data_IF_688705036548
#
_entry.id   IF_688705036548
#
_cell.length_a   1.000
_cell.length_b   1.000
_cell.length_c   1.000
_cell.angle_alpha   90.00
_cell.angle_beta   90.00
_cell.angle_gamma   90.00
#
_symmetry.space_group_name_H-M   'P 1'
#
loop_
_entity.id
_entity.type
_entity.pdbx_description
1 polymer ?
#
# COMPACT_ATOMS: atom_id res chain seq x y z
N UNK A 1 -4.86 7.61 -1.55
CA UNK A 1 -4.21 8.56 -1.25
C UNK A 1 -5.31 10.21 -1.29
N UNK A 2 -6.00 10.45 -2.01
CA UNK A 2 -7.05 11.19 -2.14
C UNK A 2 -7.82 11.01 -0.93
N UNK A 3 -8.40 9.86 -0.24
CA UNK A 3 -9.33 9.62 0.61
C UNK A 3 -9.14 10.03 1.97
N UNK A 4 -8.22 10.37 2.63
CA UNK A 4 -7.60 11.26 3.56
C UNK A 4 -7.68 12.48 3.59
N UNK A 5 -7.10 13.02 2.65
CA UNK A 5 -7.36 14.33 2.40
C UNK A 5 -8.86 14.54 2.02
N UNK A 6 -9.91 14.36 1.21
CA UNK A 6 -11.43 14.08 1.07
C UNK A 6 -12.00 14.35 3.15
N UNK A 7 -11.84 13.14 4.17
CA UNK A 7 -12.54 13.21 5.39
C UNK A 7 -11.88 14.30 5.74
N UNK A 8 -10.79 15.15 5.51
CA UNK A 8 -10.25 16.15 6.32
C UNK A 8 -10.54 17.01 6.09
N UNK A 9 -10.90 17.69 4.65
CA UNK A 9 -11.71 18.71 4.36
C UNK A 9 -12.90 18.73 4.43
N UNK A 10 -14.04 17.70 3.67
CA UNK A 10 -14.94 17.53 4.06
C UNK A 10 -15.47 16.52 4.59
N UNK A 11 -15.39 16.65 6.09
CA UNK A 11 -15.69 15.62 6.85
C UNK A 11 -17.55 15.47 6.71
N UNK A 12 -18.00 16.25 6.73
CA UNK A 12 -19.76 16.07 6.67
C UNK A 12 -20.30 15.17 5.90
N UNK A 13 -19.40 14.85 4.60
CA UNK A 13 -19.72 13.69 3.37
C UNK A 13 -19.39 12.45 3.84
N UNK A 14 -18.66 12.07 4.86
CA UNK A 14 -18.35 11.07 4.82
C UNK A 14 -18.93 10.12 6.48
N UNK A 15 -19.31 8.96 6.51
CA UNK A 15 -19.98 8.46 7.82
C UNK A 15 -18.52 7.73 8.17
N UNK A 16 -17.65 7.30 7.64
CA UNK A 16 -16.63 6.58 8.28
C UNK A 16 -15.50 6.68 7.28
N UNK A 17 -13.87 6.58 7.52
CA UNK A 17 -12.91 6.17 6.04
C UNK A 17 -12.03 4.94 7.07
N UNK A 18 -12.15 3.73 5.95
CA UNK A 18 -11.10 2.99 6.44
C UNK A 18 -9.71 2.61 5.13
N UNK A 19 -8.56 2.77 5.80
CA UNK A 19 -7.38 2.71 5.18
C UNK A 19 -6.52 1.34 4.92
N UNK A 20 -6.52 0.57 3.89
CA UNK A 20 -5.95 -0.69 4.02
C UNK A 20 -4.83 -0.15 3.05
N UNK A 21 -3.60 -0.78 3.56
CA UNK A 21 -2.28 -0.76 3.17
C UNK A 21 -1.86 0.99 2.92
N UNK A 22 -2.57 1.83 3.49
CA UNK A 22 -2.62 3.25 3.28
C UNK A 22 -0.66 3.93 3.34
N UNK A 23 -0.45 4.42 1.80
CA UNK A 23 0.56 5.40 1.72
C UNK A 23 0.48 6.50 2.99
N UNK A 24 1.47 6.82 3.60
CA UNK A 24 1.08 8.05 4.31
C UNK A 24 2.15 9.54 4.14
N UNK A 25 3.43 8.80 4.08
CA UNK A 25 4.29 10.21 3.33
C UNK A 25 5.36 8.78 2.44
N UNK A 26 5.01 9.58 0.80
CA UNK A 26 5.54 8.57 -0.03
C UNK A 26 7.55 8.65 -0.15
N UNK A 27 7.94 9.67 0.08
CA UNK A 27 9.61 10.39 -0.16
C UNK A 27 9.91 8.99 0.94
N UNK A 28 9.34 8.98 2.15
CA UNK A 28 9.78 8.18 3.27
C UNK A 28 9.60 6.58 3.13
N UNK A 29 8.32 6.84 2.15
CA UNK A 29 8.45 4.95 2.21
C UNK A 29 9.17 4.83 1.19
N UNK A 30 9.27 5.29 -0.06
CA UNK A 30 10.90 4.78 -0.50
C UNK A 30 11.58 4.67 -0.23
N UNK A 31 12.52 5.76 0.88
CA UNK A 31 13.46 5.56 1.75
C UNK A 31 13.83 4.20 2.34
N UNK A 32 12.37 3.93 3.12
CA UNK A 32 12.32 2.53 3.66
C UNK A 32 12.55 1.30 3.02
N UNK A 33 11.82 1.73 1.85
CA UNK A 33 11.40 0.35 1.19
C UNK A 33 12.96 0.03 0.13
N UNK A 34 13.48 1.22 -0.19
CA UNK A 34 15.20 1.00 -0.58
C UNK A 34 16.20 0.51 0.48
N UNK A 35 15.81 1.17 1.68
CA UNK A 35 16.94 0.05 2.90
C UNK A 35 16.56 -1.26 2.71
N UNK A 36 15.12 -1.70 2.52
CA UNK A 36 14.61 -3.01 2.95
C UNK A 36 15.42 -3.66 1.58
N UNK A 37 15.52 -3.04 0.05
CA UNK A 37 15.28 -3.86 -1.18
C UNK A 37 16.91 -3.99 -0.93
N UNK A 38 17.82 -3.10 -0.53
CA UNK A 38 19.24 -2.96 -0.03
C UNK A 38 19.61 -4.61 0.77
N UNK A 39 18.65 -4.64 1.63
CA UNK A 39 18.98 -5.37 2.91
C UNK A 39 18.77 -6.61 1.97
N UNK A 40 17.54 -6.95 1.23
CA UNK A 40 17.44 -8.40 0.36
C UNK A 40 18.52 -8.99 -0.69
N UNK A 41 18.66 -7.85 -1.23
CA UNK A 41 19.82 -7.55 -2.16
C UNK A 41 21.43 -8.41 -1.48
N UNK A 42 22.09 -7.40 -0.58
CA UNK A 42 22.41 -7.93 0.30
C UNK A 42 22.44 -9.87 1.09
N UNK A 43 21.59 -9.88 1.53
CA UNK A 43 21.11 -11.35 1.87
C UNK A 43 21.08 -12.60 1.27
N UNK A 44 20.97 -11.69 -0.35
CA UNK A 44 20.65 -13.12 -1.59
C UNK A 44 22.04 -13.09 -2.28
N UNK A 45 23.16 -12.65 -1.47
CA UNK A 45 24.68 -11.88 -2.51
C UNK A 45 24.00 -11.43 -4.03
N UNK A 46 23.21 -10.47 -3.72
CA UNK A 46 22.62 -10.00 -5.50
C UNK A 46 23.79 -9.02 -6.10
N UNK A 47 24.61 -8.94 -5.88
CA UNK A 47 25.47 -7.44 -6.62
C UNK A 47 24.94 -6.34 -7.33
N UNK A 48 24.45 -7.36 -8.85
CA UNK A 48 23.34 -6.39 -10.02
C UNK A 48 22.19 -5.28 -9.20
N UNK A 49 21.66 -5.97 -7.96
CA UNK A 49 20.61 -5.51 -7.28
C UNK A 49 21.29 -4.00 -6.25
N UNK A 50 22.17 -4.32 -5.96
CA UNK A 50 22.63 -3.53 -4.67
C UNK A 50 23.85 -2.44 -5.68
N UNK A 51 24.16 -2.84 -6.84
CA UNK A 51 24.88 -2.02 -7.77
C UNK A 51 23.72 -0.74 -8.01
N UNK A 52 22.62 -1.11 -8.49
CA UNK A 52 21.41 -0.31 -9.21
C UNK A 52 20.83 0.56 -7.99
N UNK A 53 20.68 0.12 -7.05
CA UNK A 53 20.14 0.16 -5.61
C UNK A 53 20.26 1.35 -4.89
N UNK A 54 21.78 1.41 -4.88
CA UNK A 54 22.85 2.41 -4.58
C UNK A 54 23.16 3.43 -5.64
N UNK A 55 23.01 3.43 -6.56
CA UNK A 55 23.39 4.44 -8.15
C UNK A 55 22.15 5.16 -8.44
N UNK A 56 20.77 4.49 -8.07
CA UNK A 56 20.17 5.31 -8.22
C UNK A 56 19.42 6.58 -6.98
N UNK A 57 20.30 6.45 -6.22
CA UNK A 57 20.84 7.68 -4.92
C UNK A 57 19.08 7.28 -3.57
N UNK A 58 19.22 8.26 -3.49
CA UNK A 58 17.40 8.97 -2.52
C UNK A 58 16.42 8.93 -3.11
N UNK A 59 15.43 8.70 -2.57
CA UNK A 59 13.52 9.71 -3.12
C UNK A 59 14.22 10.97 -2.58
N UNK A 60 13.26 11.72 -4.03
CA UNK A 60 11.80 11.34 -4.41
C UNK A 60 12.42 10.10 -5.80
N UNK A 61 13.12 10.50 -6.32
CA UNK A 61 13.03 9.38 -7.51
C UNK A 61 12.30 10.11 -8.38
N UNK A 62 12.61 11.32 -9.08
CA UNK A 62 11.74 12.02 -9.73
C UNK A 62 12.40 12.70 -11.13
N UNK A 63 13.73 11.83 -11.31
CA UNK A 63 14.36 12.26 -12.75
C UNK A 63 13.69 12.03 -13.63
N UNK A 64 13.32 10.50 -13.77
CA UNK A 64 12.80 9.84 -15.08
C UNK A 64 12.09 8.60 -14.41
N UNK A 65 11.10 8.31 -15.10
CA UNK A 65 10.15 6.91 -14.88
C UNK A 65 11.62 5.73 -14.95
N UNK A 66 12.16 5.78 -15.71
CA UNK A 66 13.72 4.80 -15.44
C UNK A 66 14.54 4.86 -14.26
N UNK A 67 14.05 5.95 -13.46
CA UNK A 67 14.72 5.80 -11.99
C UNK A 67 13.88 6.04 -10.94
N UNK A 68 12.79 6.27 -11.08
CA UNK A 68 11.27 5.77 -10.41
C UNK A 68 11.24 4.22 -10.44
N UNK A 69 11.65 3.67 -11.28
CA UNK A 69 11.05 2.18 -11.87
C UNK A 69 12.35 1.15 -11.13
N UNK A 70 13.27 2.01 -10.85
CA UNK A 70 14.66 1.19 -10.17
C UNK A 70 14.46 0.17 -8.54
N UNK A 71 13.64 0.96 -8.16
CA UNK A 71 13.07 0.28 -7.01
C UNK A 71 11.95 -0.62 -7.00
N UNK A 72 10.74 -0.35 -8.06
CA UNK A 72 10.08 -0.59 -8.42
C UNK A 72 10.48 -2.32 -8.62
N UNK A 73 10.94 -2.35 -9.49
CA UNK A 73 11.80 -3.31 -10.11
C UNK A 73 11.96 -4.16 -9.54
N UNK A 74 13.07 -3.79 -8.24
CA UNK A 74 14.02 -4.64 -7.48
C UNK A 74 12.87 -5.25 -5.97
N UNK A 75 11.35 -4.22 -5.71
CA UNK A 75 10.12 -4.87 -4.58
C UNK A 75 9.77 -5.90 -5.20
N UNK A 76 9.52 -5.86 -6.82
CA UNK A 76 8.89 -6.94 -7.06
C UNK A 76 9.50 -8.34 -7.28
N UNK A 77 10.89 -8.41 -7.58
CA UNK A 77 12.08 -9.41 -7.69
C UNK A 77 12.18 -10.06 -6.24
N UNK A 78 12.17 -9.14 -5.43
CA UNK A 78 12.46 -9.54 -3.94
C UNK A 78 11.23 -10.13 -3.16
N UNK A 79 9.89 -10.07 -3.99
CA UNK A 79 8.20 -10.26 -3.38
C UNK A 79 8.56 -9.58 -2.40
N UNK A 80 8.03 -8.15 -2.27
CA UNK A 80 7.97 -7.31 -1.00
C UNK A 80 6.08 -7.38 -1.15
N UNK A 81 5.11 -7.60 -1.50
CA UNK A 81 4.20 -7.78 -1.55
C UNK A 81 3.12 -9.09 -0.76
N UNK A 82 3.65 -10.41 -1.36
CA UNK A 82 3.30 -11.19 -0.89
C UNK A 82 4.18 -12.02 0.19
N UNK A 83 3.57 -12.05 1.94
CA UNK A 83 4.39 -12.94 2.64
C UNK A 83 3.44 -14.44 2.68
N UNK A 84 4.99 -15.51 2.59
CA UNK A 84 4.70 -16.92 3.29
C UNK A 84 5.50 -17.17 3.96
N UNK A 85 5.19 -18.43 4.92
CA UNK A 85 5.99 -18.67 5.62
C UNK A 85 5.54 -20.09 6.02
N UNK A 86 6.39 -21.27 5.29
CA UNK A 86 6.05 -22.70 5.84
C UNK A 86 6.09 -23.43 7.16
N UNK A 87 7.32 -22.36 7.77
CA UNK A 87 7.18 -22.81 9.40
C UNK A 87 6.06 -22.45 10.29
N UNK A 88 5.15 -21.38 9.86
CA UNK A 88 3.77 -21.12 10.41
C UNK A 88 2.94 -21.17 9.63
N UNK A 89 2.79 -22.29 8.69
CA UNK A 89 1.74 -22.69 8.13
C UNK A 89 0.80 -21.53 7.09
N UNK A 90 1.75 -20.75 6.82
CA UNK A 90 1.09 -19.47 5.68
C UNK A 90 1.05 -19.65 4.28
N UNK A 91 0.61 -19.78 3.90
CA UNK A 91 0.54 -20.36 2.22
C UNK A 91 0.22 -19.72 1.60
N UNK A 92 0.40 -18.28 0.41
CA UNK A 92 0.25 -17.45 0.05
C UNK A 92 -0.76 -18.01 -1.15
N UNK A 93 -2.08 -17.72 -1.56
CA UNK A 93 -1.53 -17.87 -3.32
C UNK A 93 -0.96 -17.37 -4.38
N UNK A 94 -0.12 -16.26 -3.78
CA UNK A 94 0.42 -15.58 -4.56
C UNK A 94 -0.61 -14.62 -5.82
N UNK A 95 -0.44 -14.28 -6.67
CA UNK A 95 -1.24 -13.13 -7.67
C UNK A 95 -2.05 -13.96 -8.12
N UNK A 96 -2.18 -15.10 -8.55
CA UNK A 96 -2.86 -16.11 -9.30
C UNK A 96 -4.33 -15.83 -8.44
N UNK A 97 -4.01 -15.68 -6.59
CA UNK A 97 -5.15 -15.76 -6.32
C UNK A 97 -6.50 -14.24 -6.77
N UNK A 98 -5.38 -13.17 -7.01
CA UNK A 98 -5.83 -11.61 -7.22
C UNK A 98 -6.68 -11.95 -8.54
N UNK A 99 -6.02 -12.47 -9.87
CA UNK A 99 -6.43 -13.16 -11.06
C UNK A 99 -7.60 -13.80 -10.85
N UNK A 100 -7.72 -14.75 -9.98
CA UNK A 100 -9.01 -16.03 -10.28
C UNK A 100 -10.41 -15.23 -9.66
N UNK A 101 -10.21 -14.25 -8.76
CA UNK A 101 -10.82 -13.43 -8.13
C UNK A 101 -11.53 -12.56 -9.59
N UNK A 102 -10.97 -11.55 -9.93
CA UNK A 102 -11.17 -10.74 -11.13
C UNK A 102 -12.16 -11.35 -11.87
N UNK A 103 -11.57 -12.68 -12.46
CA UNK A 103 -12.05 -13.50 -13.21
C UNK A 103 -13.41 -14.00 -13.17
N UNK A 104 -13.68 -14.39 -12.18
CA UNK A 104 -14.83 -15.04 -11.19
C UNK A 104 -15.81 -14.27 -11.20
N UNK A 105 -15.43 -12.73 -10.60
CA UNK A 105 -16.20 -11.36 -10.28
C UNK A 105 -17.00 -11.46 -11.43
N UNK A 106 -18.67 -11.24 -11.09
CA UNK A 106 -19.50 -10.31 -11.85
C UNK A 106 -19.21 -9.09 -11.96
N UNK A 107 -18.84 -8.32 -11.71
CA UNK A 107 -18.28 -6.79 -11.98
C UNK A 107 -17.37 -6.80 -12.96
N UNK A 108 -17.09 -7.67 -13.14
CA UNK A 108 -15.16 -7.71 -14.02
C UNK A 108 -15.22 -8.41 -15.07
N UNK A 109 -15.88 -7.57 -16.35
CA UNK A 109 -15.55 -8.80 -17.81
C UNK A 109 -14.09 -8.29 -17.83
N UNK A 110 -13.81 -9.95 -19.05
CA UNK A 110 -12.78 -9.89 -19.42
C UNK A 110 -11.75 -8.43 -20.21
N UNK A 111 -12.68 -8.09 -20.62
CA UNK A 111 -12.00 -7.06 -21.37
C UNK A 111 -11.49 -5.68 -20.05
N UNK A 112 -12.05 -5.42 -19.15
CA UNK A 112 -11.80 -4.79 -18.39
C UNK A 112 -10.80 -5.30 -17.78
N UNK A 113 -10.58 -6.52 -17.73
CA UNK A 113 -8.78 -6.99 -16.75
C UNK A 113 -8.20 -6.83 -17.64
N UNK A 114 -8.10 -6.84 -18.99
CA UNK A 114 -7.08 -6.82 -20.21
C UNK A 114 -6.74 -5.54 -20.13
N UNK A 115 -8.43 -4.32 -19.96
CA UNK A 115 -7.96 -3.21 -19.99
C UNK A 115 -6.64 -2.45 -18.83
N UNK A 116 -6.98 -3.03 -17.65
CA UNK A 116 -6.38 -2.91 -16.25
C UNK A 116 -4.84 -3.45 -16.29
N UNK A 117 -4.49 -4.33 -16.81
CA UNK A 117 -3.46 -5.00 -16.49
C UNK A 117 -2.69 -4.72 -17.82
N UNK A 118 -3.02 -4.57 -18.87
CA UNK A 118 -2.22 -4.25 -20.00
C UNK A 118 -2.20 -3.09 -20.76
N UNK A 119 -3.06 -2.39 -21.00
CA UNK A 119 -3.41 -0.76 -21.39
C UNK A 119 -3.20 0.19 -20.39
N UNK A 120 -3.91 0.38 -18.84
CA UNK A 120 -3.87 1.07 -17.89
C UNK A 120 -3.02 1.72 -17.07
N UNK A 121 -1.69 -0.02 -17.25
CA UNK A 121 -0.95 0.75 -16.08
C UNK A 121 0.01 1.52 -16.74
N UNK A 122 0.59 1.33 -18.49
CA UNK A 122 1.00 2.19 -19.17
C UNK A 122 0.54 4.02 -19.34
N UNK A 123 -0.69 4.19 -18.42
CA UNK A 123 -0.83 5.46 -18.49
C UNK A 123 -1.33 6.27 -17.33
N UNK A 124 -1.22 4.95 -16.02
CA UNK A 124 -1.16 5.80 -14.65
C UNK A 124 0.05 6.64 -14.19
N UNK A 125 1.58 5.92 -14.59
CA UNK A 125 2.69 6.25 -14.16
C UNK A 125 3.46 7.35 -15.31
N UNK A 126 2.89 8.54 -15.13
CA UNK A 126 3.36 9.74 -16.01
C UNK A 126 4.13 10.09 -15.62
N UNK A 127 5.43 11.00 -16.40
CA UNK A 127 6.47 11.50 -15.38
C UNK A 127 5.78 13.04 -14.63
N UNK A 128 4.96 13.36 -15.11
CA UNK A 128 4.14 14.14 -14.15
C UNK A 128 3.16 13.98 -13.40
N UNK A 129 2.50 12.62 -13.19
CA UNK A 129 2.18 11.86 -11.69
C UNK A 129 3.08 11.58 -10.51
N UNK A 130 4.03 11.31 -11.42
CA UNK A 130 5.51 10.97 -10.78
C UNK A 130 6.31 11.86 -9.78
N UNK A 131 5.80 13.10 -10.17
CA UNK A 131 6.57 14.80 -9.76
C UNK A 131 5.47 15.30 -9.10
N UNK A 132 4.53 14.53 -8.61
CA UNK A 132 3.54 14.93 -7.53
C UNK A 132 3.78 13.92 -6.23
N UNK A 133 4.13 12.72 -6.45
CA UNK A 133 3.91 11.82 -5.07
C UNK A 133 5.05 12.57 -4.33
N UNK A 134 5.98 13.01 -4.14
CA UNK A 134 6.54 13.73 -3.32
C UNK A 134 5.61 14.75 -2.02
N UNK A 135 5.28 15.40 -2.85
CA UNK A 135 3.90 16.38 -2.30
C UNK A 135 3.17 15.48 -1.21
N UNK A 136 3.00 14.36 -1.23
CA UNK A 136 2.14 13.55 -0.62
C UNK A 136 2.44 13.19 0.86
N UNK A 137 2.45 13.89 1.65
CA UNK A 137 2.95 13.95 3.02
C UNK A 137 1.84 14.00 4.41
N UNK A 138 0.91 12.97 4.44
CA UNK A 138 -0.41 12.73 5.57
C UNK A 138 -0.17 13.28 6.81
N UNK A 139 1.29 13.04 7.17
CA UNK A 139 1.90 13.33 8.48
C UNK A 139 1.37 14.74 8.80
N UNK A 140 1.89 15.98 7.84
CA UNK A 140 1.78 17.07 7.95
C UNK A 140 0.30 18.09 7.37
N UNK A 141 -0.07 17.05 6.17
CA UNK A 141 -1.34 17.97 5.82
C UNK A 141 -2.35 17.30 6.22
N UNK A 142 -2.65 16.38 7.04
CA UNK A 142 -3.63 15.96 7.94
C UNK A 142 -3.50 15.54 9.48
N UNK A 143 -3.62 16.57 10.30
CA UNK A 143 -3.28 16.83 12.14
C UNK A 143 -4.75 16.48 12.25
N UNK A 144 -5.89 16.33 11.96
CA UNK A 144 -7.46 16.15 12.69
C UNK A 144 -8.01 15.90 11.31
N UNK A 145 -9.12 14.84 11.79
CA UNK A 145 -9.99 14.41 11.12
C UNK A 145 -11.42 14.23 12.13
N UNK A 146 -12.32 14.35 11.65
CA UNK A 146 -14.13 14.60 12.19
C UNK A 146 -14.78 13.19 12.32
N UNK A 147 -14.35 12.18 11.58
CA UNK A 147 -15.10 10.78 11.71
C UNK A 147 -14.26 9.72 11.69
N UNK A 148 -14.67 8.66 12.24
CA UNK A 148 -14.49 7.48 12.99
C UNK A 148 -13.20 7.10 11.69
N UNK A 149 -11.81 6.79 11.97
CA UNK A 149 -11.63 6.44 11.17
C UNK A 149 -10.50 4.85 11.67
N UNK A 150 -10.21 3.68 10.34
CA UNK A 150 -9.97 2.15 10.77
C UNK A 150 -8.85 2.64 9.67
N UNK A 151 -7.41 2.06 10.12
CA UNK A 151 -6.52 1.12 9.66
C UNK A 151 -6.10 -0.19 9.89
N UNK A 152 -5.94 -0.57 8.25
CA UNK A 152 -5.98 -2.16 8.26
C UNK A 152 -4.34 -2.19 7.35
N UNK A 153 -3.58 -3.29 8.33
CA UNK A 153 -2.44 -3.12 7.38
C UNK A 153 -1.88 -4.57 7.46
N UNK A 154 -0.85 -5.08 6.77
CA UNK A 154 -0.51 -6.19 6.59
C UNK A 154 0.96 -6.43 7.23
N UNK A 155 0.96 -6.58 8.44
CA UNK A 155 2.15 -7.24 9.39
C UNK A 155 3.41 -7.43 8.49
N UNK A 156 3.60 -7.93 7.11
CA UNK A 156 4.67 -8.22 6.95
C UNK A 156 4.81 -7.55 5.54
N UNK A 157 3.75 -5.99 5.57
CA UNK A 157 4.19 -5.47 4.09
C UNK A 157 5.65 -4.89 3.99
N UNK A 158 6.28 -5.12 3.01
CA UNK A 158 7.41 -3.93 3.11
C UNK A 158 7.65 -3.20 1.70
N UNK A 159 6.19 -3.08 1.07
CA UNK A 159 5.90 -2.55 -0.33
C UNK A 159 5.34 -1.09 0.39
N UNK A 160 4.46 -0.94 1.31
CA UNK A 160 4.23 -0.12 1.82
C UNK A 160 4.41 -0.41 3.28
N UNK A 161 5.22 0.81 3.76
CA UNK A 161 6.08 0.69 5.20
C UNK A 161 4.77 1.15 6.31
N UNK A 162 4.18 0.07 7.12
CA UNK A 162 3.41 0.06 7.88
C UNK A 162 3.99 0.64 9.30
N UNK A 163 5.58 1.09 9.60
CA UNK A 163 5.94 2.15 10.62
C UNK A 163 5.03 3.40 10.24
N UNK A 164 4.83 3.64 9.22
CA UNK A 164 4.76 5.29 8.72
C UNK A 164 2.91 5.39 9.06
N UNK A 165 2.35 4.65 9.10
CA UNK A 165 0.55 4.77 9.49
C UNK A 165 0.74 4.27 10.89
N UNK A 166 1.67 3.92 11.11
CA UNK A 166 1.52 3.36 12.77
C UNK A 166 1.45 4.91 13.48
N UNK A 167 2.56 5.42 13.16
CA UNK A 167 3.06 6.96 13.30
C UNK A 167 2.22 8.04 12.79
N UNK A 168 1.32 8.27 11.67
CA UNK A 168 0.23 8.82 11.96
C UNK A 168 -0.93 8.65 12.32
N UNK A 169 -1.32 6.90 12.79
CA UNK A 169 -2.54 6.83 13.86
C UNK A 169 -2.01 7.32 14.97
N UNK A 170 -0.73 6.98 15.93
CA UNK A 170 -0.29 7.48 17.04
C UNK A 170 -0.75 8.94 17.22
N UNK A 171 -0.10 9.66 16.31
CA UNK A 171 -0.46 11.28 16.06
C UNK A 171 -1.41 12.03 15.56
N UNK A 172 -2.21 11.15 15.02
CA UNK A 172 -3.71 12.03 14.60
C UNK A 172 -4.87 12.12 15.53
N UNK A 173 -5.26 13.42 15.69
CA UNK A 173 -6.31 13.57 16.51
C UNK A 173 -7.99 13.09 15.63
N UNK A 174 -8.00 11.90 16.01
CA UNK A 174 -9.72 11.49 15.27
C UNK A 174 -10.62 11.47 16.81
N UNK A 175 -11.34 12.36 17.07
CA UNK A 175 -12.13 13.02 18.12
C UNK A 175 -13.06 11.40 18.53
N UNK A 176 -13.92 11.20 16.96
CA UNK A 176 -15.12 10.09 16.82
C UNK A 176 -14.26 8.69 16.86
N UNK A 177 -12.94 8.34 17.10
CA UNK A 177 -12.49 7.22 17.14
C UNK A 177 -11.60 6.36 15.99
N UNK A 178 -10.05 5.82 16.91
CA UNK A 178 -9.54 5.42 15.73
C UNK A 178 -9.10 4.14 16.59
N UNK A 179 -9.16 3.10 14.86
CA UNK A 179 -9.01 1.90 15.28
C UNK A 179 -7.67 1.28 13.61
N UNK A 180 -6.52 0.11 14.70
CA UNK A 180 -5.66 -0.12 13.97
C UNK A 180 -6.02 -1.36 14.12
N UNK A 181 -5.98 -2.01 12.84
CA UNK A 181 -6.06 -3.82 12.53
C UNK A 181 -4.94 -4.21 11.63
N UNK A 182 -4.12 -5.51 12.30
CA UNK A 182 -3.01 -6.06 11.90
C UNK A 182 -3.48 -7.01 11.56
N UNK A 183 -2.83 -7.56 9.95
CA UNK A 183 -3.42 -8.70 9.34
C UNK A 183 -2.40 -9.66 8.94
N UNK A 184 -2.17 -10.63 10.05
CA UNK A 184 -1.11 -11.07 10.55
C UNK A 184 -0.15 -12.21 9.56
N UNK A 185 -1.08 -13.20 8.69
CA UNK A 185 -0.73 -13.56 7.43
C UNK A 185 -0.38 -12.88 5.83
N UNK A 186 -0.37 -11.71 6.22
CA UNK A 186 -0.45 -10.38 5.06
C UNK A 186 0.79 -9.88 4.95
N UNK A 187 1.42 -9.34 3.75
CA UNK A 187 1.48 -8.67 3.59
C UNK A 187 0.96 -7.33 2.64
N UNK A 188 1.65 -6.55 1.18
CA UNK A 188 0.24 -5.95 0.65
C UNK A 188 -0.39 -6.47 -0.10
N UNK A 189 -0.20 -7.83 -0.94
CA UNK A 189 -1.29 -8.82 -1.07
C UNK A 189 -1.93 -9.21 -0.05
N UNK A 190 -2.92 -9.14 0.33
CA UNK A 190 -3.41 -9.98 1.40
C UNK A 190 -3.91 -11.08 1.29
N UNK A 191 -3.60 -12.36 2.21
CA UNK A 191 -4.19 -13.80 2.59
C UNK A 191 -5.58 -13.44 2.58
N UNK A 192 -5.48 -14.86 1.67
CA UNK A 192 -7.72 -14.94 1.99
C UNK A 192 -8.24 -15.08 3.07
N UNK A 193 -7.47 -15.77 3.70
CA UNK A 193 -7.86 -15.87 5.60
C UNK A 193 -7.92 -14.73 6.22
N UNK A 194 -7.18 -13.42 5.79
CA UNK A 194 -7.84 -12.06 6.04
C UNK A 194 -7.94 -11.34 5.44
N UNK A 195 -8.24 -11.52 4.09
CA UNK A 195 -9.55 -10.55 3.40
C UNK A 195 -11.04 -10.89 3.61
N UNK A 196 -11.29 -12.37 4.69
CA UNK A 196 -12.37 -12.57 5.04
C UNK A 196 -12.46 -11.69 6.21
N UNK A 197 -11.74 -11.30 7.18
CA UNK A 197 -11.69 -10.50 8.12
C UNK A 197 -11.98 -9.42 7.82
N UNK A 198 -11.25 -8.88 7.00
CA UNK A 198 -11.36 -7.49 6.38
C UNK A 198 -12.70 -7.03 5.61
N UNK A 199 -13.53 -8.10 4.87
CA UNK A 199 -14.95 -7.90 4.96
C UNK A 199 -15.68 -7.64 6.34
N UNK A 200 -15.15 -8.92 7.00
CA UNK A 200 -16.06 -8.54 8.46
C UNK A 200 -16.25 -6.92 8.78
N UNK A 201 -14.75 -6.51 8.48
CA UNK A 201 -14.39 -5.02 9.59
C UNK A 201 -14.91 -4.04 8.02
N UNK A 202 -15.19 -3.67 7.33
CA UNK A 202 -16.06 -3.06 6.33
C UNK A 202 -17.69 -3.54 6.55
N UNK A 203 -17.94 -4.47 6.80
CA UNK A 203 -19.42 -4.83 7.47
C UNK A 203 -19.76 -3.91 8.46
N UNK A 204 -18.73 -4.21 9.45
CA UNK A 204 -18.96 -3.86 10.99
C UNK A 204 -19.44 -1.89 10.96
N UNK A 205 -18.79 -1.69 9.75
CA UNK A 205 -18.60 0.06 9.84
C UNK A 205 -19.56 0.94 9.54
N UNK A 206 -20.62 -0.50 8.65
CA UNK A 206 -22.47 1.01 8.61
C UNK A 206 -22.78 0.72 9.84
N UNK A 207 -22.08 0.55 10.90
CA UNK A 207 -22.86 0.88 12.38
C UNK A 207 -22.29 2.67 12.14
N UNK A 208 -21.85 3.04 11.62
CA UNK A 208 -21.52 4.45 11.15
C UNK A 208 -22.40 5.17 9.83
N UNK A 209 -23.18 4.57 9.35
CA UNK A 209 -23.83 4.85 8.16
C UNK A 209 -25.19 5.53 9.25
N UNK A 210 -25.80 6.75 8.93
CA UNK A 210 -27.09 7.33 9.48
C UNK A 210 -28.20 7.12 8.60
#
# INVERSE_FOLDING_TARGET
>A
MIGLQLIHLYPEKYHSYIGVSQIINWVENDRLALTWAKGQAKKRNHKKALEELTEVGQPPFVESFEQWGILRKWQARFNSMIYSDAKKGVKHPGYLSVIKVLISSKDYSLKDIYNSFYKGFKLIYTIDFINELPNIDFLTMVKKVEVPITFIHGKHDFHVSSKLVETFYNEIDARMGKRFLWMDKSAHIFHPDDTKKIESVLIEELKYVK
#
